data_IF_320051652906
#
_entry.id   IF_320051652906
#
_cell.length_a   1.000
_cell.length_b   1.000
_cell.length_c   1.000
_cell.angle_alpha   90.00
_cell.angle_beta   90.00
_cell.angle_gamma   90.00
#
_symmetry.space_group_name_H-M   'P 1'
#
loop_
_entity.id
_entity.type
_entity.pdbx_description
1 polymer ?
#
# COMPACT_ATOMS: atom_id res chain seq x y z
N UNK A 1 11.70 9.13 -7.73
CA UNK A 1 13.09 9.69 -6.98
C UNK A 1 13.08 9.74 -5.39
N UNK A 2 11.40 10.79 -4.75
CA UNK A 2 11.45 11.11 -3.60
C UNK A 2 11.05 9.31 -2.68
N UNK A 3 10.03 8.82 -3.38
CA UNK A 3 9.17 7.73 -2.66
C UNK A 3 10.58 6.25 -2.39
N UNK A 4 11.47 6.13 -3.53
CA UNK A 4 12.23 5.10 -3.11
C UNK A 4 13.47 6.02 -2.06
N UNK A 5 13.74 7.21 -1.99
CA UNK A 5 14.66 7.72 -0.79
C UNK A 5 14.15 7.45 0.12
N UNK A 6 12.82 7.81 0.74
CA UNK A 6 12.33 7.45 1.95
C UNK A 6 12.31 6.07 2.08
N UNK A 7 12.08 5.25 1.30
CA UNK A 7 11.90 3.70 1.15
C UNK A 7 13.30 3.24 1.77
N UNK A 8 14.38 3.64 1.54
CA UNK A 8 16.02 3.37 1.66
C UNK A 8 15.74 3.97 3.00
N UNK A 9 15.56 4.87 3.64
CA UNK A 9 16.13 5.38 4.75
C UNK A 9 15.43 4.73 5.70
N UNK A 10 13.85 4.04 5.61
CA UNK A 10 13.10 3.49 6.59
C UNK A 10 13.97 1.81 6.18
N UNK A 11 14.32 1.06 5.48
CA UNK A 11 14.86 -0.03 5.17
C UNK A 11 15.62 0.32 6.03
N UNK A 12 17.06 1.22 6.03
CA UNK A 12 18.01 0.92 6.90
C UNK A 12 17.68 1.28 8.36
N UNK A 13 16.32 1.85 9.00
CA UNK A 13 16.72 2.73 10.10
C UNK A 13 15.54 1.52 10.83
N UNK A 14 14.44 0.72 10.63
CA UNK A 14 13.43 -0.18 10.94
C UNK A 14 14.05 -1.18 10.72
N UNK A 15 15.02 -1.77 9.27
CA UNK A 15 14.97 -2.96 8.81
C UNK A 15 13.48 -3.10 8.26
N UNK A 16 12.69 -2.71 7.59
CA UNK A 16 11.49 -2.66 6.69
C UNK A 16 11.57 -2.70 5.45
N UNK A 17 11.89 -3.98 4.44
CA UNK A 17 11.78 -3.08 3.49
C UNK A 17 10.67 -3.02 2.34
N UNK A 18 10.37 -2.02 2.57
CA UNK A 18 8.92 -1.05 2.20
C UNK A 18 8.97 -1.42 0.94
N UNK A 19 7.84 -1.47 0.35
CA UNK A 19 7.44 -1.38 -1.06
C UNK A 19 6.70 -0.01 -1.44
N UNK A 20 7.40 0.21 -2.60
CA UNK A 20 7.09 1.81 -3.20
C UNK A 20 6.58 1.14 -4.93
N UNK A 21 5.60 1.68 -5.60
CA UNK A 21 5.10 1.58 -6.96
C UNK A 21 5.71 1.88 -7.78
N UNK A 22 6.61 0.92 -8.61
CA UNK A 22 7.52 1.31 -9.51
C UNK A 22 7.01 1.26 -10.74
N UNK A 23 7.56 2.07 -11.76
CA UNK A 23 6.66 2.22 -13.53
C UNK A 23 5.31 2.36 -13.19
N UNK A 24 4.77 3.25 -12.77
CA UNK A 24 3.76 3.57 -12.91
C UNK A 24 3.29 4.40 -14.29
N UNK A 25 3.97 5.13 -14.60
CA UNK A 25 4.12 6.27 -15.65
C UNK A 25 3.21 7.69 -15.15
N UNK A 26 2.52 8.50 -15.91
CA UNK A 26 1.78 9.26 -16.15
C UNK A 26 -0.12 8.72 -16.02
N UNK A 27 -0.51 9.26 -15.02
CA UNK A 27 -0.50 10.64 -14.49
C UNK A 27 0.22 10.58 -13.26
N UNK A 28 0.48 9.08 -12.47
CA UNK A 28 0.74 9.01 -10.93
C UNK A 28 2.08 9.48 -10.74
N UNK A 29 1.97 10.06 -9.61
CA UNK A 29 2.99 11.08 -8.79
C UNK A 29 2.94 10.03 -7.21
N UNK A 30 3.88 9.86 -6.69
CA UNK A 30 3.94 9.99 -5.24
C UNK A 30 3.86 11.00 -4.06
N UNK A 31 3.20 11.08 -3.29
CA UNK A 31 2.73 12.05 -2.61
C UNK A 31 2.40 11.50 -0.96
N UNK A 32 2.91 12.35 0.14
CA UNK A 32 2.28 11.45 1.73
C UNK A 32 3.20 10.38 1.65
N UNK A 33 4.52 9.76 1.21
CA UNK A 33 5.34 9.02 1.76
C UNK A 33 6.10 9.17 2.32
N UNK A 34 5.55 8.13 3.46
CA UNK A 34 5.74 8.53 4.79
C UNK A 34 5.86 7.46 5.93
N UNK A 35 6.90 6.90 6.88
CA UNK A 35 6.22 5.89 8.21
C UNK A 35 5.46 7.06 8.62
N UNK A 36 3.88 6.60 9.06
CA UNK A 36 3.20 7.29 9.70
C UNK A 36 3.29 6.71 11.15
N UNK A 37 3.92 7.49 12.06
CA UNK A 37 3.50 7.26 13.65
C UNK A 37 2.34 6.71 13.87
N UNK A 38 2.87 5.49 14.90
CA UNK A 38 1.87 5.43 15.74
C UNK A 38 1.21 6.17 16.47
N UNK A 39 -0.03 5.77 17.08
CA UNK A 39 -1.04 6.76 18.72
C UNK A 39 -1.73 5.39 19.29
N UNK A 40 -2.16 6.00 19.89
CA UNK A 40 -3.19 5.21 21.07
C UNK A 40 -3.86 4.14 20.34
N UNK A 41 -4.36 4.94 19.49
CA UNK A 41 -5.50 4.08 19.12
C UNK A 41 -5.11 3.45 17.13
N UNK A 42 -4.02 3.43 16.45
CA UNK A 42 -3.29 2.86 15.44
C UNK A 42 -1.75 2.75 15.85
N UNK A 43 -1.29 1.86 14.71
CA UNK A 43 -0.37 1.74 15.19
C UNK A 43 0.85 2.04 14.19
N UNK A 44 1.98 2.04 14.50
CA UNK A 44 3.14 2.68 13.62
C UNK A 44 2.98 1.73 11.86
N UNK A 45 2.78 2.37 10.68
CA UNK A 45 2.62 1.64 9.20
C UNK A 45 4.07 2.60 8.81
N UNK A 46 3.94 2.10 7.19
CA UNK A 46 4.56 2.40 5.85
C UNK A 46 3.53 3.25 5.35
N UNK A 47 3.42 4.44 4.28
CA UNK A 47 2.52 4.73 4.00
C UNK A 47 3.44 5.00 2.53
N UNK A 48 2.83 4.88 1.32
CA UNK A 48 3.53 5.45 0.23
C UNK A 48 2.16 5.92 -0.97
N UNK A 49 1.81 7.06 -0.60
CA UNK A 49 0.38 7.39 -1.91
C UNK A 49 0.96 7.76 -3.08
N UNK A 50 0.07 7.81 -3.81
CA UNK A 50 0.06 8.21 -5.43
C UNK A 50 -1.19 8.80 -5.21
N UNK A 51 -0.91 9.99 -6.32
CA UNK A 51 -2.11 11.15 -6.75
C UNK A 51 -2.18 10.64 -8.47
N UNK A 52 -2.87 10.58 -9.21
CA UNK A 52 -3.57 10.24 -10.18
C UNK A 52 -4.08 11.45 -11.05
N UNK A 53 -5.18 11.56 -12.11
CA UNK A 53 -5.74 12.30 -12.27
C UNK A 53 -6.75 13.12 -11.54
N UNK A 54 -7.15 14.24 -11.43
CA UNK A 54 -7.76 14.95 -9.99
C UNK A 54 -8.08 14.23 -9.20
N UNK A 55 -9.19 13.71 -8.35
CA UNK A 55 -8.76 13.82 -7.09
C UNK A 55 -8.69 11.93 -6.91
N UNK A 56 -8.02 11.49 -8.10
CA UNK A 56 -7.55 10.12 -7.53
C UNK A 56 -6.27 10.06 -6.73
N UNK A 57 -6.86 9.10 -5.39
CA UNK A 57 -5.59 9.00 -4.62
C UNK A 57 -5.54 7.59 -4.21
N UNK A 58 -4.75 7.02 -4.36
CA UNK A 58 -4.35 5.42 -3.90
C UNK A 58 -2.76 5.45 -3.26
N UNK A 59 -2.94 4.25 -1.86
CA UNK A 59 -1.72 4.35 -1.09
C UNK A 59 -1.45 2.80 -1.04
N UNK A 60 -0.21 2.63 -0.67
CA UNK A 60 0.05 1.19 -0.58
C UNK A 60 0.59 1.51 0.97
N UNK A 61 -0.10 0.32 2.33
CA UNK A 61 0.02 0.48 3.38
C UNK A 61 0.60 -0.49 3.66
N UNK A 62 1.64 -0.67 4.75
CA UNK A 62 2.37 -1.53 5.17
C UNK A 62 2.95 -2.21 6.55
N UNK A 63 2.87 -2.97 7.30
CA UNK A 63 3.46 -2.69 8.90
C UNK A 63 3.88 -4.42 8.79
N UNK A 64 5.12 -4.47 9.61
CA UNK A 64 5.48 -5.70 10.93
C UNK A 64 4.51 -6.42 11.21
N UNK A 65 4.51 -7.32 11.35
CA UNK A 65 3.18 -8.09 12.39
C UNK A 65 2.16 -7.32 12.52
N UNK A 66 1.20 -6.79 11.41
CA UNK A 66 0.41 -6.27 11.58
C UNK A 66 -0.92 -7.24 12.22
N UNK A 67 -0.90 -7.93 11.65
CA UNK A 67 -1.99 -9.26 11.73
C UNK A 67 -3.66 -8.79 11.23
N UNK A 68 -4.32 -9.51 11.63
CA UNK A 68 -6.12 -9.46 11.28
C UNK A 68 -6.58 -7.89 12.06
N UNK A 69 -5.84 -7.57 13.49
CA UNK A 69 -6.43 -6.61 13.93
C UNK A 69 -5.66 -5.11 13.23
N UNK A 70 -5.03 -5.01 12.74
CA UNK A 70 -4.22 -4.33 11.97
C UNK A 70 -5.19 -3.94 10.27
N UNK A 71 -5.52 -5.16 9.93
CA UNK A 71 -6.09 -5.00 8.91
C UNK A 71 -7.46 -4.95 8.61
N UNK A 72 -7.87 -5.14 9.81
CA UNK A 72 -9.29 -4.49 9.94
C UNK A 72 -9.40 -3.20 10.32
N UNK A 73 -8.15 -2.52 11.17
CA UNK A 73 -8.47 -0.70 10.93
C UNK A 73 -7.99 -0.06 9.94
N UNK A 74 -7.29 -0.70 9.14
CA UNK A 74 -6.90 0.24 7.51
C UNK A 74 -7.88 -0.73 6.29
N UNK A 75 -8.39 -1.25 6.45
CA UNK A 75 -9.36 -1.80 5.42
C UNK A 75 -10.34 -2.36 5.77
N UNK A 76 -11.37 -2.16 6.84
CA UNK A 76 -12.47 -2.31 7.22
C UNK A 76 -14.00 -2.17 6.37
N UNK A 77 -14.43 -2.88 6.02
CA UNK A 77 -15.52 -2.60 4.64
C UNK A 77 -16.40 -4.06 5.10
N UNK A 78 -17.06 -4.12 3.55
CA UNK A 78 -17.77 -5.36 2.83
C UNK A 78 -16.96 -5.85 2.01
N UNK A 79 -17.08 -7.45 2.44
CA UNK A 79 -16.26 -7.95 0.97
C UNK A 79 -16.84 -7.81 -0.09
N UNK A 80 -16.04 -7.56 -1.63
CA UNK A 80 -16.31 -7.50 -2.47
C UNK A 80 -15.71 -8.84 -4.02
N UNK A 81 -15.07 -9.95 -3.19
CA UNK A 81 -14.46 -10.90 -3.91
C UNK A 81 -13.25 -10.54 -3.46
N UNK A 82 -12.23 -11.43 -4.69
CA UNK A 82 -10.93 -11.58 -4.62
C UNK A 82 -10.56 -11.09 -6.19
N UNK A 83 -8.80 -11.08 -6.33
CA UNK A 83 -8.14 -10.65 -7.63
C UNK A 83 -7.14 -11.02 -7.67
N UNK A 84 -6.50 -11.91 -8.49
CA UNK A 84 -5.44 -12.62 -8.34
C UNK A 84 -3.90 -11.46 -9.26
N UNK A 85 -3.14 -10.77 -8.70
CA UNK A 85 -2.22 -10.12 -8.85
C UNK A 85 -0.68 -10.75 -8.98
N UNK A 86 0.11 -10.53 -9.77
CA UNK A 86 1.77 -11.57 -9.72
C UNK A 86 1.08 -12.52 -9.34
N UNK A 87 0.10 -13.45 -9.32
CA UNK A 87 0.20 -14.65 -8.58
C UNK A 87 -0.19 -14.93 -6.83
N UNK A 88 -0.34 -13.74 -6.68
CA UNK A 88 -0.85 -13.40 -5.19
C UNK A 88 -1.97 -13.00 -5.43
N UNK A 89 -2.81 -13.62 -4.65
CA UNK A 89 -4.37 -13.15 -4.20
C UNK A 89 -4.97 -11.81 -3.26
N UNK A 90 -5.69 -11.22 -3.59
CA UNK A 90 -5.75 -9.58 -3.34
C UNK A 90 -7.50 -9.62 -2.91
N UNK A 91 -7.57 -9.94 -1.53
CA UNK A 91 -8.73 -9.37 -1.10
C UNK A 91 -9.25 -7.76 -1.57
N UNK A 92 -10.24 -8.02 -1.92
CA UNK A 92 -11.62 -6.70 -2.41
C UNK A 92 -12.39 -6.30 -1.13
N UNK A 93 -11.92 -5.21 -0.84
CA UNK A 93 -12.85 -4.31 0.38
C UNK A 93 -13.33 -3.05 -0.32
N UNK A 94 -15.06 -2.95 -0.26
CA UNK A 94 -15.29 -1.79 -0.01
C UNK A 94 -15.75 -1.06 1.28
N UNK A 95 -15.15 0.32 1.02
CA UNK A 95 -14.84 0.69 2.47
C UNK A 95 -15.83 1.82 2.45
N UNK A 96 -16.71 2.81 3.76
CA UNK A 96 -16.84 3.95 3.69
C UNK A 96 -16.60 5.24 3.08
N UNK A 97 -17.28 5.87 2.25
CA UNK A 97 -16.97 7.09 1.33
C UNK A 97 -16.64 7.22 0.41
N UNK A 98 -17.08 6.13 -0.47
CA UNK A 98 -16.72 5.51 -1.72
C UNK A 98 -14.95 4.87 -1.97
N UNK A 99 -14.15 4.64 -0.43
CA UNK A 99 -12.81 4.24 -0.59
C UNK A 99 -13.08 2.76 -0.66
N UNK A 100 -11.93 2.36 -1.04
CA UNK A 100 -11.96 0.79 -1.58
C UNK A 100 -10.38 0.05 -1.21
N UNK A 101 -10.08 -1.04 -0.89
CA UNK A 101 -9.03 -1.72 -0.26
C UNK A 101 -8.71 -2.91 -1.05
N UNK A 102 -7.27 -3.47 -1.28
CA UNK A 102 -6.97 -4.84 -1.68
C UNK A 102 -6.20 -4.51 -0.36
N UNK A 103 -6.42 -6.08 0.04
CA UNK A 103 -5.52 -6.95 1.00
C UNK A 103 -4.86 -7.96 0.21
N UNK A 104 -3.60 -8.03 0.56
CA UNK A 104 -2.57 -9.02 0.46
C UNK A 104 -2.85 -10.28 0.98
N UNK A 105 -3.04 -11.93 0.35
CA UNK A 105 -3.20 -12.73 1.31
C UNK A 105 -1.78 -13.00 1.85
N UNK A 106 -0.40 -12.97 1.20
CA UNK A 106 0.74 -13.04 1.66
C UNK A 106 1.42 -11.85 1.93
N UNK A 107 1.94 -11.47 3.41
CA UNK A 107 2.55 -10.69 3.32
C UNK A 107 3.97 -10.12 1.90
N UNK A 108 4.43 -8.95 1.62
CA UNK A 108 5.67 -8.59 1.01
C UNK A 108 6.38 -8.41 1.20
N UNK A 109 7.59 -8.93 1.45
CA UNK A 109 8.86 -8.69 2.21
C UNK A 109 8.69 -8.76 3.59
N UNK A 110 8.14 -9.52 4.02
CA UNK A 110 7.52 -9.60 5.61
C UNK A 110 6.85 -8.91 5.89
N UNK A 111 5.85 -8.29 5.60
CA UNK A 111 5.17 -6.86 5.47
C UNK A 111 3.43 -7.23 5.50
N UNK A 112 2.89 -7.08 6.11
CA UNK A 112 1.23 -7.33 5.99
C UNK A 112 0.63 -6.51 5.01
N UNK A 113 0.32 -5.86 4.11
CA UNK A 113 0.14 -4.98 2.87
C UNK A 113 -1.39 -4.94 2.64
N UNK A 114 -1.36 -3.43 2.55
CA UNK A 114 -2.56 -3.33 1.72
C UNK A 114 -2.86 -2.18 0.91
N UNK A 115 -3.46 -2.52 -0.40
CA UNK A 115 -3.81 -0.61 -0.84
C UNK A 115 -4.98 -0.47 -0.53
N UNK A 116 -5.06 0.96 -0.46
CA UNK A 116 -6.06 1.77 -0.22
C UNK A 116 -6.45 2.80 -0.47
N UNK A 117 -7.81 3.40 -1.43
CA UNK A 117 -7.61 4.97 -1.85
C UNK A 117 -9.40 4.82 -2.80
N UNK A 118 -9.39 6.12 -2.80
CA UNK A 118 -10.42 6.36 -3.93
C UNK A 118 -10.74 5.96 -5.17
N UNK A 119 -9.76 5.73 -5.50
CA UNK A 119 -10.23 5.77 -6.76
C UNK A 119 -10.45 3.89 -7.65
N UNK A 120 -10.62 3.74 -9.03
CA UNK A 120 -11.44 2.66 -9.28
C UNK A 120 -10.74 1.07 -9.00
N UNK A 121 -11.36 0.09 -9.30
CA UNK A 121 -10.62 -1.04 -9.01
C UNK A 121 -9.51 -1.10 -9.66
N UNK A 122 -9.45 -0.64 -10.78
CA UNK A 122 -8.40 -1.00 -11.85
C UNK A 122 -7.24 -0.28 -11.68
N UNK A 123 -7.37 1.12 -10.72
CA UNK A 123 -6.38 1.95 -10.30
C UNK A 123 -5.67 1.55 -9.12
N UNK A 124 -6.48 0.79 -8.34
CA UNK A 124 -5.90 0.02 -7.06
C UNK A 124 -5.57 -1.08 -7.27
N UNK A 125 -5.25 -1.94 -8.58
CA UNK A 125 -4.88 -3.20 -9.00
C UNK A 125 -3.67 -2.50 -9.47
N UNK A 126 -3.62 -1.46 -10.19
CA UNK A 126 -2.57 -0.83 -11.39
C UNK A 126 -1.21 -0.74 -9.93
N UNK A 127 -1.63 -0.35 -8.95
CA UNK A 127 -0.97 0.31 -7.91
C UNK A 127 -0.25 -0.71 -7.22
N UNK A 128 -0.85 -2.09 -6.77
CA UNK A 128 -0.87 -3.43 -6.40
C UNK A 128 0.22 -3.91 -7.10
N UNK A 129 -0.23 -4.07 -8.45
CA UNK A 129 0.92 -4.45 -9.32
C UNK A 129 2.49 -3.90 -9.17
N UNK A 130 1.99 -2.79 -9.52
CA UNK A 130 3.72 -1.51 -9.34
C UNK A 130 4.49 -1.63 -7.92
N UNK A 131 3.42 -2.37 -7.40
CA UNK A 131 3.84 -2.29 -5.50
C UNK A 131 5.45 -3.38 -5.25
N UNK A 132 6.64 -2.84 -5.58
CA UNK A 132 7.84 -3.50 -5.40
C UNK A 132 8.17 -3.00 -3.91
N UNK A 133 8.94 -4.32 -3.34
CA UNK A 133 9.99 -3.61 -2.31
C UNK A 133 11.45 -3.01 -2.44
N UNK A 134 11.74 -2.21 -1.76
CA UNK A 134 12.93 -1.32 -2.03
C UNK A 134 13.93 -2.08 -2.51
N UNK A 135 14.35 -2.91 -1.76
CA UNK A 135 15.35 -4.17 -2.14
C UNK A 135 15.70 -4.46 -3.87
N UNK A 136 13.97 -4.77 -4.46
CA UNK A 136 13.97 -5.13 -5.89
C UNK A 136 14.05 -4.03 -6.92
N UNK A 137 14.37 -2.84 -6.01
CA UNK A 137 14.29 -1.39 -6.97
C UNK A 137 15.12 -0.35 -6.93
N UNK A 138 16.11 -0.45 -5.83
CA UNK A 138 17.56 -0.20 -5.50
C UNK A 138 18.67 -1.31 -6.64
N UNK A 139 19.19 -0.61 -7.58
CA UNK A 139 20.26 -1.26 -8.41
C UNK A 139 21.49 -0.21 -8.06
#
# INVERSE_FOLDING_TARGET
MQASQIAREVSSTKHWDVAVADGLGSPWRAVNVAIVPGDKDHAERWRAGYQGDGEDYVSIQQRKDGGAAWIKDVASGSDAGSVDLGGVSWRKVEMQSGQKGLVRSQPLAGLDTVVTGKGSWAQLQQIATAAKPYSQIAK
#
